data_IF_305042182601
#
_entry.id   IF_305042182601
#
_cell.length_a   1.000
_cell.length_b   1.000
_cell.length_c   1.000
_cell.angle_alpha   90.00
_cell.angle_beta   90.00
_cell.angle_gamma   90.00
#
_symmetry.space_group_name_H-M   'P 1'
#
loop_
_entity.id
_entity.type
_entity.pdbx_description
1 polymer ?
#
# COMPACT_ATOMS: atom_id res chain seq x y z
N UNK A 1 6.38 -11.52 13.57
CA UNK A 1 7.41 -12.11 12.43
C UNK A 1 6.24 -11.48 11.22
N UNK A 2 7.05 -10.42 10.10
CA UNK A 2 5.82 -10.14 9.16
C UNK A 2 6.03 -11.47 8.42
N UNK A 3 4.88 -12.06 7.97
CA UNK A 3 4.63 -13.24 6.87
C UNK A 3 4.25 -12.84 5.68
N UNK A 4 5.45 -12.39 4.67
CA UNK A 4 5.43 -12.33 3.31
C UNK A 4 4.13 -13.10 2.35
N UNK A 5 3.11 -12.48 2.14
CA UNK A 5 1.80 -13.15 1.64
C UNK A 5 1.30 -12.57 -0.17
N UNK A 6 2.26 -11.59 -0.64
CA UNK A 6 2.23 -10.69 -1.54
C UNK A 6 3.50 -9.75 -2.17
N UNK A 7 3.52 -9.67 -3.35
CA UNK A 7 4.20 -9.09 -3.90
C UNK A 7 2.95 -7.56 -3.96
N UNK A 8 3.92 -6.36 -4.38
CA UNK A 8 2.78 -4.83 -4.90
C UNK A 8 3.40 -4.14 -5.66
N UNK A 9 2.87 -3.25 -6.37
CA UNK A 9 3.14 -2.24 -6.76
C UNK A 9 3.12 -1.06 -6.52
N UNK A 10 4.05 -0.43 -6.24
CA UNK A 10 3.03 1.08 -5.37
C UNK A 10 3.53 2.29 -7.16
N UNK A 11 2.07 2.80 -7.25
CA UNK A 11 2.06 3.83 -8.08
C UNK A 11 1.35 4.31 -7.74
N UNK A 12 2.84 5.86 -8.02
CA UNK A 12 2.59 7.52 -8.25
C UNK A 12 2.47 7.79 -8.97
N UNK A 13 0.95 9.07 -8.61
CA UNK A 13 0.16 9.40 -9.73
C UNK A 13 0.98 10.63 -10.27
N UNK A 14 1.70 11.41 -11.44
CA UNK A 14 1.97 12.01 -11.88
C UNK A 14 1.09 13.50 -12.85
N UNK A 15 1.07 14.64 -12.54
CA UNK A 15 0.23 15.25 -13.37
C UNK A 15 0.56 15.04 -14.90
N UNK A 16 1.67 14.63 -15.35
CA UNK A 16 2.26 14.85 -17.23
C UNK A 16 2.51 13.23 -17.23
N UNK A 17 1.79 12.61 -17.65
CA UNK A 17 2.31 11.54 -18.25
C UNK A 17 1.82 10.23 -17.63
N UNK A 18 2.10 8.80 -18.13
CA UNK A 18 2.16 7.72 -17.49
C UNK A 18 2.85 7.63 -15.92
N UNK A 19 2.45 6.98 -15.13
CA UNK A 19 2.54 7.06 -13.39
C UNK A 19 4.21 6.20 -13.29
N UNK A 20 4.66 6.69 -12.49
CA UNK A 20 5.57 6.36 -11.93
C UNK A 20 5.28 4.74 -10.99
N UNK A 21 6.12 3.81 -10.98
CA UNK A 21 5.78 2.62 -10.23
C UNK A 21 7.10 1.66 -9.46
N UNK A 22 7.17 1.81 -8.43
CA UNK A 22 8.32 1.03 -7.65
C UNK A 22 7.43 -0.54 -7.25
N UNK A 23 8.26 -1.20 -7.25
CA UNK A 23 7.67 -2.83 -7.42
C UNK A 23 8.38 -3.50 -6.17
N UNK A 24 7.45 -3.34 -5.07
CA UNK A 24 8.17 -4.25 -3.69
C UNK A 24 7.78 -5.84 -3.67
N UNK A 25 8.89 -6.35 -3.49
CA UNK A 25 8.37 -7.74 -2.79
C UNK A 25 8.53 -8.38 -1.65
N UNK A 26 7.86 -9.47 -1.22
CA UNK A 26 7.76 -10.16 -0.17
C UNK A 26 6.82 -9.09 0.97
N UNK A 27 5.89 -8.64 1.13
CA UNK A 27 4.96 -7.93 1.97
C UNK A 27 4.14 -8.62 2.38
N UNK A 28 3.62 -8.69 3.77
CA UNK A 28 2.53 -8.49 4.82
C UNK A 28 1.50 -7.86 4.20
N UNK A 29 0.11 -8.34 3.18
CA UNK A 29 -0.93 -7.66 3.04
C UNK A 29 -1.68 -8.68 3.59
N UNK A 30 -2.57 -7.55 5.02
CA UNK A 30 -3.61 -7.49 5.48
C UNK A 30 -4.95 -7.10 5.41
N UNK A 31 -5.83 -7.35 4.74
CA UNK A 31 -6.86 -6.70 4.25
C UNK A 31 -7.98 -7.26 5.56
N UNK A 32 -8.33 -6.26 6.49
CA UNK A 32 -8.75 -6.46 7.69
C UNK A 32 -10.32 -5.61 7.74
N UNK A 33 -11.25 -6.17 7.94
CA UNK A 33 -12.93 -5.48 7.98
C UNK A 33 -12.48 -5.12 9.01
N UNK A 34 -12.06 -4.04 9.47
CA UNK A 34 -12.05 -3.49 10.41
C UNK A 34 -13.59 -2.56 11.20
N UNK A 35 -14.44 -2.98 11.66
CA UNK A 35 -15.94 -2.62 12.00
C UNK A 35 -15.51 -2.15 13.48
N UNK A 36 -15.22 -0.89 13.42
CA UNK A 36 -15.37 0.63 14.50
C UNK A 36 -16.65 0.38 15.19
N UNK A 37 -16.96 0.19 16.18
CA UNK A 37 -18.09 1.21 16.95
C UNK A 37 -17.40 2.53 17.73
N UNK A 38 -18.56 3.45 16.82
CA UNK A 38 -18.10 4.86 16.75
C UNK A 38 -19.52 5.48 18.14
N UNK A 39 -19.71 6.16 18.77
CA UNK A 39 -20.83 6.76 19.12
C UNK A 39 -22.13 7.00 17.98
N UNK A 40 -21.83 7.03 17.01
CA UNK A 40 -22.75 7.59 15.73
C UNK A 40 -22.89 6.03 14.88
N UNK A 41 -22.50 4.50 15.90
CA UNK A 41 -22.76 3.20 14.67
C UNK A 41 -21.74 2.74 14.81
N UNK A 42 -21.88 1.62 13.60
CA UNK A 42 -21.19 1.19 13.45
C UNK A 42 -19.89 1.30 12.30
N UNK A 43 -18.77 2.02 11.85
CA UNK A 43 -18.26 2.26 10.98
C UNK A 43 -17.68 1.22 10.60
N UNK A 44 -17.96 0.31 9.55
CA UNK A 44 -17.02 -0.91 8.67
C UNK A 44 -16.00 0.67 7.94
N UNK A 45 -14.74 0.81 8.26
CA UNK A 45 -14.04 1.27 7.15
C UNK A 45 -13.32 -0.29 6.93
N UNK A 46 -12.77 -0.93 5.29
CA UNK A 46 -12.06 -1.97 5.13
C UNK A 46 -10.60 -0.96 5.13
N UNK A 47 -9.76 -1.39 6.26
CA UNK A 47 -8.57 -0.82 6.07
C UNK A 47 -7.76 -1.72 5.86
N UNK A 48 -6.64 -1.93 5.03
CA UNK A 48 -5.44 -2.82 4.12
C UNK A 48 -4.63 -2.04 5.19
N UNK A 49 -4.35 -2.57 5.69
CA UNK A 49 -2.75 -2.68 6.35
C UNK A 49 -1.68 -3.23 5.83
N UNK A 50 -0.47 -2.82 5.13
CA UNK A 50 0.47 -3.39 4.27
C UNK A 50 1.98 -3.76 5.23
N UNK A 51 2.39 -4.45 5.50
CA UNK A 51 3.93 -4.57 6.30
C UNK A 51 4.97 -4.48 5.54
N UNK A 52 5.52 -3.75 5.19
CA UNK A 52 6.81 -3.58 4.20
C UNK A 52 7.65 -3.90 4.79
N UNK A 53 8.57 -4.89 4.75
CA UNK A 53 9.95 -5.25 5.57
C UNK A 53 11.25 -4.23 5.45
N UNK A 54 12.17 -4.08 6.45
CA UNK A 54 12.91 -3.25 6.01
C UNK A 54 13.92 -3.32 4.93
N UNK A 55 14.14 -4.76 4.34
CA UNK A 55 15.30 -4.83 3.59
C UNK A 55 14.76 -4.17 2.32
N UNK A 56 13.51 -3.56 1.86
CA UNK A 56 12.87 -2.88 0.71
C UNK A 56 12.71 -1.34 0.90
N UNK A 57 13.26 -0.54 2.11
CA UNK A 57 13.24 0.77 2.26
C UNK A 57 13.72 1.50 0.96
N UNK A 58 14.94 1.26 0.91
CA UNK A 58 16.00 1.97 0.68
C UNK A 58 15.90 2.14 -1.14
N UNK A 59 14.94 1.20 -1.42
CA UNK A 59 14.95 0.99 -3.23
C UNK A 59 13.79 1.76 -3.29
N UNK A 60 12.44 2.18 -2.53
CA UNK A 60 11.42 2.43 -2.81
C UNK A 60 10.91 3.79 -2.30
N UNK A 61 9.96 4.87 -3.13
CA UNK A 61 9.50 5.79 -2.24
C UNK A 61 8.10 5.56 -2.32
N UNK A 62 7.39 6.17 -1.45
CA UNK A 62 5.80 6.10 -0.82
C UNK A 62 5.82 7.51 0.23
N UNK A 63 4.50 8.14 -0.33
CA UNK A 63 3.86 9.38 -0.18
C UNK A 63 1.86 8.87 0.07
N UNK A 64 1.56 9.73 0.43
CA UNK A 64 -0.19 9.75 0.74
C UNK A 64 -0.21 10.32 -0.19
N UNK A 65 -2.06 9.24 -0.42
CA UNK A 65 -2.39 9.46 -2.18
C UNK A 65 -1.66 8.77 -3.18
N UNK A 66 -0.51 8.18 -3.06
CA UNK A 66 -0.30 6.73 -4.02
C UNK A 66 -1.35 5.87 -3.98
N UNK A 67 -1.20 4.84 -5.03
CA UNK A 67 -2.26 3.92 -4.91
C UNK A 67 -0.90 2.49 -4.82
N UNK A 68 -1.37 1.68 -4.21
CA UNK A 68 -0.77 0.16 -3.85
C UNK A 68 -1.87 -0.42 -4.38
N UNK A 69 -1.20 -1.59 -5.60
CA UNK A 69 -1.65 -3.01 -6.10
C UNK A 69 -1.13 -4.23 -5.89
N UNK A 70 -1.99 -5.12 -5.68
CA UNK A 70 -1.51 -6.22 -5.08
C UNK A 70 -0.79 -6.82 -6.55
N UNK A 71 0.13 -7.73 -6.51
CA UNK A 71 0.83 -8.24 -8.05
C UNK A 71 1.82 -7.01 -8.32
N UNK A 72 2.91 -7.13 -8.93
CA UNK A 72 3.75 -6.80 -9.98
C UNK A 72 3.09 -6.41 -11.03
N UNK A 73 2.97 -5.11 -11.29
CA UNK A 73 1.88 -4.37 -12.44
C UNK A 73 2.86 -3.30 -13.25
N UNK A 74 2.41 -3.18 -14.33
CA UNK A 74 3.32 -1.52 -14.92
C UNK A 74 1.90 -0.89 -15.78
N UNK A 75 1.74 0.25 -15.69
CA UNK A 75 0.66 1.13 -16.20
C UNK A 75 1.30 2.07 -17.06
N UNK A 76 0.94 2.05 -18.49
CA UNK A 76 1.28 3.01 -19.19
C UNK A 76 0.19 3.88 -19.41
N UNK A 77 -1.09 4.25 -19.07
CA UNK A 77 -2.07 4.59 -19.49
C UNK A 77 -2.07 5.97 -18.64
N UNK A 78 -2.99 7.33 -18.53
CA UNK A 78 -3.16 8.70 -18.08
C UNK A 78 -4.44 8.70 -17.68
N UNK A 79 -4.76 9.41 -16.79
CA UNK A 79 -5.61 10.27 -16.42
C UNK A 79 -6.76 9.35 -16.31
N UNK A 80 -8.04 9.11 -16.95
CA UNK A 80 -9.47 8.35 -16.63
C UNK A 80 -9.42 6.70 -17.11
N UNK A 81 -8.11 6.52 -18.20
CA UNK A 81 -8.09 5.10 -19.06
C UNK A 81 -6.93 4.53 -17.25
N UNK A 82 -6.25 5.41 -16.79
CA UNK A 82 -5.48 4.71 -15.59
C UNK A 82 -6.18 4.50 -14.49
N UNK A 83 -7.00 5.58 -14.24
CA UNK A 83 -7.99 5.22 -12.85
C UNK A 83 -8.78 4.21 -12.93
N UNK A 84 -8.86 3.67 -14.44
CA UNK A 84 -10.28 2.29 -14.62
C UNK A 84 -9.37 1.12 -14.52
N UNK A 85 -7.72 1.26 -14.78
CA UNK A 85 -6.97 0.14 -14.70
C UNK A 85 -7.00 0.12 -13.16
N UNK A 86 -6.68 1.16 -12.47
CA UNK A 86 -6.35 0.88 -10.69
C UNK A 86 -7.44 0.27 -10.35
N UNK A 87 -8.78 0.79 -10.54
CA UNK A 87 -9.68 0.04 -10.17
C UNK A 87 -10.34 -1.21 -10.58
N UNK A 88 -9.96 -1.57 -11.55
CA UNK A 88 -9.68 -3.21 -12.38
C UNK A 88 -9.33 -3.69 -11.36
N UNK A 89 -8.12 -3.47 -10.79
CA UNK A 89 -7.05 -4.38 -10.12
C UNK A 89 -7.06 -3.86 -8.92
N UNK A 90 -8.39 -3.52 -8.06
CA UNK A 90 -8.68 -3.02 -6.83
C UNK A 90 -7.80 -2.31 -6.42
N UNK A 91 -7.36 -1.30 -6.76
CA UNK A 91 -6.23 -0.30 -6.15
C UNK A 91 -6.43 -0.20 -4.57
N UNK A 92 -5.50 0.50 -4.13
CA UNK A 92 -5.79 0.95 -2.84
C UNK A 92 -5.18 2.27 -2.43
N UNK A 93 -5.75 3.25 -1.83
CA UNK A 93 -4.87 4.54 -1.69
C UNK A 93 -3.95 4.57 -0.37
N UNK A 94 -3.08 4.90 -0.12
CA UNK A 94 -1.96 5.34 0.90
C UNK A 94 -2.33 6.16 1.85
N UNK A 95 -3.20 6.31 3.07
CA UNK A 95 -3.69 7.20 4.01
C UNK A 95 -2.69 7.51 4.88
N UNK A 96 -2.14 6.36 5.21
CA UNK A 96 -1.24 6.75 6.56
C UNK A 96 0.50 5.89 6.30
N UNK A 97 1.53 6.41 6.47
CA UNK A 97 2.63 5.29 6.56
C UNK A 97 3.53 5.65 8.32
N UNK A 98 3.96 4.65 8.55
CA UNK A 98 4.57 4.64 9.90
C UNK A 98 6.07 3.52 9.72
N UNK A 99 6.68 4.63 10.57
CA UNK A 99 8.32 4.35 10.26
C UNK A 99 8.63 3.09 11.26
N UNK A 100 8.72 2.22 11.35
CA UNK A 100 9.14 1.15 12.32
C UNK A 100 10.22 0.62 12.48
N UNK A 101 11.26 0.81 11.77
CA UNK A 101 12.49 0.74 11.35
C UNK A 101 13.52 0.34 12.46
N UNK A 102 13.29 1.09 13.49
CA UNK A 102 14.11 0.94 14.82
C UNK A 102 13.62 0.46 15.47
N UNK A 103 12.38 -0.20 15.25
CA UNK A 103 11.89 -1.46 16.43
C UNK A 103 12.92 -2.97 16.62
N UNK A 104 12.68 -3.23 17.72
CA UNK A 104 13.53 -4.05 18.20
C UNK A 104 13.08 -5.22 18.76
N UNK A 105 13.12 -6.63 18.76
CA UNK A 105 13.83 -7.50 18.02
C UNK A 105 14.02 -6.58 16.28
N UNK A 106 15.25 -6.45 15.59
CA UNK A 106 15.03 -6.20 14.17
C UNK A 106 14.17 -6.84 13.21
N UNK A 107 14.50 -8.27 13.54
CA UNK A 107 13.12 -9.46 12.71
C UNK A 107 11.48 -8.73 12.64
N UNK A 108 11.93 -7.47 13.42
CA UNK A 108 9.76 -7.00 13.88
C UNK A 108 9.55 -5.13 12.93
N UNK A 109 11.16 -4.83 12.04
CA UNK A 109 11.36 -4.04 11.77
C UNK A 109 10.94 -3.97 10.42
N UNK A 110 10.05 -2.65 9.77
CA UNK A 110 8.77 -2.23 9.17
C UNK A 110 8.75 -1.32 8.88
N UNK A 111 7.97 -1.31 7.61
CA UNK A 111 6.88 0.45 7.81
C UNK A 111 5.84 -0.16 7.40
N UNK A 112 4.92 0.20 8.06
CA UNK A 112 3.37 -0.08 7.87
C UNK A 112 2.64 1.27 7.19
N UNK A 113 1.99 0.40 5.92
CA UNK A 113 0.83 1.31 5.80
C UNK A 113 -0.81 1.35 5.74
N UNK A 114 -1.04 2.17 6.04
CA UNK A 114 -2.50 2.13 6.11
C UNK A 114 -3.37 2.46 5.09
N UNK A 115 -4.40 1.63 4.40
CA UNK A 115 -4.52 1.88 2.98
C UNK A 115 -6.65 1.96 2.95
N UNK A 116 -6.76 2.24 2.29
CA UNK A 116 -8.50 2.34 1.78
C UNK A 116 -8.76 2.37 -0.01
#
# INVERSE_FOLDING_TARGET
MIEPNADITIVHLNDEGPPDTDHVYGVDWQGERKTSVTDNGLQAADVITIFIPKSSKDTITMQKADFVVRGIKTYNETGKALRRALEKDQAVTILSIVDNLDFRPELLAHIELGCK
#
